data_IF_375210203032
#
_entry.id   IF_375210203032
#
_cell.length_a   1.000
_cell.length_b   1.000
_cell.length_c   1.000
_cell.angle_alpha   90.00
_cell.angle_beta   90.00
_cell.angle_gamma   90.00
#
_symmetry.space_group_name_H-M   'P 1'
#
loop_
_entity.id
_entity.type
_entity.pdbx_description
1 polymer ?
#
# COMPACT_ATOMS: atom_id res chain seq x y z
N UNK A 1 -11.13 -9.95 10.76
CA UNK A 1 -9.92 -8.78 10.08
C UNK A 1 -9.69 -9.08 8.82
N UNK A 2 -8.76 -9.75 8.29
CA UNK A 2 -8.54 -9.49 7.03
C UNK A 2 -9.90 -9.99 6.03
N UNK A 3 -10.80 -10.76 6.28
CA UNK A 3 -12.13 -10.42 5.06
C UNK A 3 -12.75 -9.33 5.04
N UNK A 4 -12.68 -8.42 6.37
CA UNK A 4 -13.08 -6.76 6.14
C UNK A 4 -12.56 -5.96 5.62
N UNK A 5 -10.85 -6.40 5.37
CA UNK A 5 -9.97 -5.59 4.88
C UNK A 5 -9.92 -6.04 3.71
N UNK A 6 -10.40 -7.00 3.08
CA UNK A 6 -9.97 -7.85 1.76
C UNK A 6 -11.20 -6.63 0.96
N UNK A 7 -12.39 -6.45 1.63
CA UNK A 7 -13.89 -5.60 1.02
C UNK A 7 -13.53 -3.74 1.09
N UNK A 8 -12.20 -3.67 1.60
CA UNK A 8 -11.99 -1.90 1.58
C UNK A 8 -10.64 -1.22 0.54
N UNK A 9 -9.66 -2.81 0.31
CA UNK A 9 -8.71 -2.30 -0.59
C UNK A 9 -7.79 -3.45 -0.55
N UNK A 10 -7.49 -4.27 0.71
CA UNK A 10 -6.80 -4.93 1.57
C UNK A 10 -5.85 -4.54 2.06
N UNK A 11 -5.09 -5.54 3.37
CA UNK A 11 -4.43 -4.86 4.67
C UNK A 11 -3.35 -4.34 4.25
N UNK A 12 -3.06 -4.08 3.07
CA UNK A 12 -1.92 -3.19 2.86
C UNK A 12 -2.03 -2.01 2.98
N UNK A 13 -3.73 -1.48 2.78
CA UNK A 13 -3.33 -0.38 3.15
C UNK A 13 -4.09 0.24 4.61
N UNK A 14 -4.81 -1.00 5.56
CA UNK A 14 -6.08 -0.72 6.51
C UNK A 14 -4.80 -0.43 7.59
N UNK A 15 -4.58 1.26 8.13
CA UNK A 15 -4.55 1.17 9.57
C UNK A 15 -4.65 0.92 10.35
N UNK A 16 -3.67 0.75 11.35
CA UNK A 16 -4.01 -0.18 12.96
C UNK A 16 -3.92 1.23 13.80
N UNK A 17 -4.52 1.15 15.12
CA UNK A 17 -4.48 1.85 16.13
C UNK A 17 -4.80 1.00 17.77
N UNK A 18 -4.24 0.96 18.59
CA UNK A 18 -4.57 0.55 20.06
C UNK A 18 -4.42 1.04 20.92
N UNK A 19 -6.01 1.82 21.40
CA UNK A 19 -5.84 2.93 22.29
C UNK A 19 -6.41 2.58 23.84
N UNK A 20 -5.63 3.12 24.20
CA UNK A 20 -5.54 2.50 25.80
C UNK A 20 -6.23 3.82 27.00
N UNK A 21 -6.39 3.61 28.32
CA UNK A 21 -5.95 5.18 28.98
C UNK A 21 -4.75 5.60 29.62
N UNK A 22 -4.12 5.75 28.88
CA UNK A 22 -2.70 7.03 29.02
C UNK A 22 -1.61 6.38 27.57
N UNK A 23 -1.77 5.65 27.12
CA UNK A 23 -0.93 5.40 25.86
C UNK A 23 -1.94 4.93 24.69
N UNK A 24 -1.23 4.61 23.60
CA UNK A 24 -2.03 4.38 22.53
C UNK A 24 0.05 3.90 21.52
N UNK A 25 -1.19 2.83 20.53
CA UNK A 25 0.07 2.21 19.71
C UNK A 25 0.00 2.47 18.35
N UNK A 26 0.21 2.46 17.35
CA UNK A 26 0.19 2.70 16.02
C UNK A 26 0.82 1.79 14.89
N UNK A 27 0.67 1.12 14.58
CA UNK A 27 0.83 -0.17 13.69
C UNK A 27 0.47 -0.88 12.35
N UNK A 28 1.22 -1.28 11.22
CA UNK A 28 0.12 -1.71 10.46
C UNK A 28 -0.13 -2.88 10.82
N UNK A 29 -1.59 -2.98 10.00
CA UNK A 29 -2.27 -4.09 10.78
C UNK A 29 -1.94 -5.81 10.19
N UNK A 30 -1.17 -5.78 9.31
CA UNK A 30 -0.60 -6.95 8.95
C UNK A 30 1.18 -7.79 9.54
N UNK A 31 1.16 -8.60 9.40
CA UNK A 31 2.14 -9.43 9.92
C UNK A 31 3.56 -9.01 9.09
N UNK A 32 4.94 -9.36 9.32
CA UNK A 32 6.05 -8.98 8.94
C UNK A 32 6.33 -9.27 7.92
N UNK A 33 5.81 -9.89 6.72
CA UNK A 33 5.76 -10.45 5.47
C UNK A 33 7.15 -11.13 5.05
N UNK A 34 7.26 -11.69 5.92
CA UNK A 34 9.01 -12.28 6.34
C UNK A 34 9.31 -12.67 4.64
N UNK A 35 8.52 -13.55 3.76
CA UNK A 35 9.18 -13.53 2.32
C UNK A 35 9.52 -12.82 1.47
N UNK A 36 8.94 -11.45 1.92
CA UNK A 36 9.13 -9.77 0.80
C UNK A 36 10.51 -9.28 1.69
N UNK A 37 10.67 -9.80 2.75
CA UNK A 37 11.50 -9.25 3.42
C UNK A 37 13.02 -8.79 2.17
N UNK A 38 13.74 -7.53 2.77
CA UNK A 38 14.72 -7.13 1.62
C UNK A 38 14.37 -6.71 0.49
N UNK A 39 13.34 -7.35 -0.13
CA UNK A 39 12.94 -7.27 -1.46
C UNK A 39 12.41 -6.01 -2.09
N UNK A 40 11.94 -4.99 -1.05
CA UNK A 40 11.61 -3.42 -1.35
C UNK A 40 10.21 -3.46 -2.03
N UNK A 41 9.22 -4.44 -1.77
CA UNK A 41 8.44 -4.74 -2.89
C UNK A 41 7.21 -4.28 -2.38
N UNK A 42 7.04 -4.46 -0.93
CA UNK A 42 5.58 -4.30 0.03
C UNK A 42 5.01 -3.04 -0.01
N UNK A 43 4.08 -2.79 -0.09
CA UNK A 43 2.84 -1.17 0.42
C UNK A 43 3.16 -0.66 1.31
N UNK A 44 3.54 0.27 1.90
CA UNK A 44 4.04 1.16 3.14
C UNK A 44 2.96 1.65 3.55
N UNK A 45 1.85 1.44 3.05
CA UNK A 45 0.39 1.98 3.15
C UNK A 45 -0.30 2.16 4.23
N UNK A 46 -0.44 1.09 4.97
CA UNK A 46 -0.71 0.38 6.27
C UNK A 46 0.20 1.12 7.34
N UNK A 47 1.12 1.12 7.11
CA UNK A 47 2.05 1.83 8.55
C UNK A 47 1.97 3.77 8.30
N UNK A 48 2.07 4.01 6.80
CA UNK A 48 1.68 5.25 6.58
C UNK A 48 0.51 6.05 7.05
N UNK A 49 -0.54 5.49 6.97
CA UNK A 49 -1.73 5.45 7.39
C UNK A 49 -1.89 5.65 8.95
N UNK A 50 -1.36 4.47 9.59
CA UNK A 50 -1.10 3.98 10.98
C UNK A 50 -0.49 5.51 12.02
N UNK A 51 0.61 5.75 11.11
CA UNK A 51 1.30 7.28 11.34
C UNK A 51 0.43 8.88 11.22
N UNK A 52 -0.49 8.25 10.00
CA UNK A 52 -0.97 9.92 10.14
C UNK A 52 -2.36 9.79 11.30
N UNK A 53 -3.00 8.46 11.71
CA UNK A 53 -4.01 7.92 12.65
C UNK A 53 -3.17 8.26 14.21
N UNK A 54 -2.41 8.42 13.93
CA UNK A 54 -1.11 8.90 15.19
C UNK A 54 -1.36 10.36 15.50
N UNK A 55 -0.92 10.86 14.08
CA UNK A 55 -0.40 12.47 14.19
C UNK A 55 -1.95 13.30 14.71
N UNK A 56 -3.12 12.62 14.09
CA UNK A 56 -4.99 12.84 14.24
C UNK A 56 -4.86 12.88 15.61
N UNK A 57 -4.70 11.67 16.91
CA UNK A 57 -4.58 11.50 17.77
C UNK A 57 -3.81 12.21 18.60
N UNK A 58 -2.54 12.89 18.40
CA UNK A 58 -2.00 13.81 18.76
C UNK A 58 -2.44 15.32 18.65
N UNK A 59 -3.31 15.14 17.62
CA UNK A 59 -3.78 16.67 17.62
C UNK A 59 -3.54 17.56 16.34
N UNK A 60 -2.46 16.69 16.02
CA UNK A 60 -1.56 17.42 14.36
C UNK A 60 -2.30 17.21 13.34
N UNK A 61 -3.24 17.66 13.21
CA UNK A 61 -4.38 17.63 12.32
C UNK A 61 -3.71 17.62 10.97
N UNK A 62 -3.30 19.51 10.79
CA UNK A 62 -3.01 19.73 10.01
C UNK A 62 -1.79 19.03 9.10
N UNK A 63 -0.99 18.03 9.73
CA UNK A 63 0.54 17.34 9.45
C UNK A 63 -0.49 15.81 9.02
N UNK A 64 -1.39 15.50 9.43
CA UNK A 64 -2.11 14.20 9.04
C UNK A 64 -2.84 14.44 8.01
N UNK A 65 -3.54 15.35 7.58
CA UNK A 65 -4.15 15.96 6.25
C UNK A 65 -3.28 16.17 5.36
N UNK A 66 -2.04 16.29 5.59
CA UNK A 66 -0.68 16.02 4.55
C UNK A 66 -0.49 14.68 3.75
N UNK A 67 -0.27 14.30 5.14
CA UNK A 67 0.13 12.97 4.76
C UNK A 67 -1.14 11.88 4.17
N UNK A 68 -2.26 12.24 4.17
CA UNK A 68 -3.30 12.10 3.40
C UNK A 68 -3.52 12.49 1.78
N UNK A 69 -2.83 13.74 1.75
CA UNK A 69 -2.75 14.71 0.53
C UNK A 69 -1.85 14.05 -0.25
N UNK A 70 -0.77 13.36 0.33
CA UNK A 70 0.34 13.15 -0.20
C UNK A 70 0.22 11.60 -0.71
N UNK A 71 -0.58 10.68 -0.09
CA UNK A 71 -1.17 9.52 -0.62
C UNK A 71 -2.21 9.43 -1.37
N UNK A 72 -2.73 10.12 -1.33
CA UNK A 72 -3.86 10.73 -2.59
C UNK A 72 -3.39 11.14 -3.96
N UNK A 73 -2.15 11.95 -3.62
CA UNK A 73 -1.60 12.95 -4.73
C UNK A 73 -0.99 11.53 -5.39
N UNK A 74 -0.01 10.89 -5.21
CA UNK A 74 1.02 9.35 -5.47
C UNK A 74 -0.40 8.12 -6.37
N UNK A 75 -0.85 7.96 -5.70
CA UNK A 75 -2.18 6.78 -5.97
C UNK A 75 -2.99 7.92 -7.49
N UNK A 76 -3.20 9.12 -7.51
CA UNK A 76 -3.89 9.93 -8.52
C UNK A 76 -2.98 10.49 -10.05
N UNK A 77 -1.74 10.11 -9.40
CA UNK A 77 -0.36 9.86 -10.66
C UNK A 77 -0.51 8.33 -10.96
N UNK A 78 -1.17 7.92 -10.58
CA UNK A 78 -0.59 6.21 -10.85
C UNK A 78 0.70 5.59 -10.64
N UNK A 79 1.45 6.28 -9.20
CA UNK A 79 2.22 5.25 -8.64
C UNK A 79 2.03 4.59 -7.93
N UNK A 80 2.02 3.50 -8.30
CA UNK A 80 1.37 2.30 -7.31
C UNK A 80 2.75 1.05 -7.07
N UNK A 81 2.59 0.83 -6.06
CA UNK A 81 2.86 -0.84 -5.71
C UNK A 81 2.45 -1.47 -5.84
N UNK A 82 2.85 -3.08 -5.98
CA UNK A 82 2.42 -3.85 -7.03
C UNK A 82 0.84 -4.58 -6.63
N UNK A 83 0.79 -4.19 -5.44
CA UNK A 83 -0.18 -4.55 -4.71
C UNK A 83 -1.93 -3.64 -5.45
N UNK A 84 -1.46 -2.26 -5.06
CA UNK A 84 -2.40 -1.51 -5.51
C UNK A 84 -2.51 -1.51 -7.06
N UNK A 85 -1.72 -1.63 -8.02
CA UNK A 85 -1.66 -1.90 -9.66
C UNK A 85 -2.79 -3.51 -9.38
N UNK A 86 -2.37 -4.39 -9.12
CA UNK A 86 -3.09 -5.59 -9.12
C UNK A 86 -4.47 -5.52 -8.84
N UNK A 87 -5.10 -4.58 -7.74
CA UNK A 87 -6.32 -3.97 -7.40
C UNK A 87 -6.45 -3.50 -8.21
N UNK A 88 -6.24 -2.33 -8.71
CA UNK A 88 -6.79 -1.65 -9.95
C UNK A 88 -7.14 -2.20 -11.54
N UNK A 89 -5.92 -3.27 -11.84
CA UNK A 89 -6.14 -3.97 -12.81
C UNK A 89 -7.78 -5.19 -12.78
N UNK A 90 -8.25 -5.13 -11.84
CA UNK A 90 -9.58 -5.96 -11.71
C UNK A 90 -9.19 -7.51 -11.27
N UNK A 91 -10.10 -8.31 -11.30
CA UNK A 91 -10.02 -9.56 -11.20
C UNK A 91 -9.36 -10.42 -11.96
N UNK A 92 -9.07 -9.70 -13.13
CA UNK A 92 -7.98 -10.40 -14.46
C UNK A 92 -7.22 -11.36 -13.99
N UNK A 93 -6.45 -10.88 -13.23
CA UNK A 93 -5.06 -10.93 -12.67
C UNK A 93 -4.91 -12.17 -11.81
N UNK A 94 -6.09 -12.64 -11.15
CA UNK A 94 -6.03 -13.83 -10.49
C UNK A 94 -5.96 -14.78 -11.08
N UNK A 95 -6.15 -15.54 -12.55
CA UNK A 95 -6.14 -16.48 -13.21
C UNK A 95 -4.48 -16.66 -13.79
N UNK A 96 -3.49 -15.61 -13.72
CA UNK A 96 -2.14 -16.91 -13.73
C UNK A 96 -2.06 -18.18 -13.03
N UNK A 97 -2.57 -19.07 -13.92
CA UNK A 97 -2.34 -20.47 -13.42
C UNK A 97 -0.91 -20.73 -13.17
N UNK A 98 -0.65 -20.99 -11.80
CA UNK A 98 0.95 -21.33 -11.43
C UNK A 98 0.48 -23.52 -12.22
N UNK A 99 0.42 -23.36 -13.22
CA UNK A 99 0.88 -25.06 -14.11
C UNK A 99 1.88 -25.07 -15.32
N UNK A 100 2.80 -24.37 -14.97
CA UNK A 100 4.01 -24.66 -15.98
C UNK A 100 5.11 -23.90 -15.57
N UNK A 101 5.95 -24.87 -15.36
CA UNK A 101 7.38 -24.64 -14.85
C UNK A 101 8.09 -23.10 -15.54
N UNK A 102 8.53 -22.36 -14.12
CA UNK A 102 9.40 -21.15 -14.56
C UNK A 102 9.38 -20.43 -15.85
N UNK A 103 8.24 -19.95 -16.14
CA UNK A 103 8.44 -18.68 -17.19
C UNK A 103 8.00 -17.21 -15.77
N UNK A 104 9.24 -16.52 -15.07
CA UNK A 104 8.98 -15.25 -14.64
C UNK A 104 8.23 -14.73 -15.37
N UNK A 105 7.04 -14.57 -15.97
CA UNK A 105 6.08 -13.99 -16.08
C UNK A 105 6.93 -12.08 -16.23
N UNK A 106 7.68 -11.48 -17.15
CA UNK A 106 7.91 -9.67 -16.23
C UNK A 106 6.02 -9.34 -15.87
N UNK A 107 6.42 -9.48 -14.52
CA UNK A 107 4.89 -8.47 -13.88
C UNK A 107 4.87 -7.07 -13.83
N UNK A 108 6.02 -6.41 -14.48
CA UNK A 108 6.04 -5.29 -14.70
C UNK A 108 5.39 -4.73 -15.97
N UNK A 109 5.63 -5.66 -17.02
CA UNK A 109 4.63 -5.44 -18.36
C UNK A 109 3.35 -5.53 -18.52
N UNK A 110 3.11 -6.96 -17.45
CA UNK A 110 1.66 -7.28 -17.53
C UNK A 110 0.89 -6.10 -17.03
N UNK A 111 1.37 -5.32 -15.54
CA UNK A 111 0.50 -4.46 -15.09
C UNK A 111 0.31 -3.08 -15.66
N UNK A 112 1.85 -2.85 -16.45
CA UNK A 112 1.45 -1.75 -17.51
C UNK A 112 0.45 -1.69 -18.87
N UNK A 113 0.33 -2.85 -19.18
CA UNK A 113 -0.85 -3.11 -19.92
C UNK A 113 -2.44 -3.40 -19.21
N UNK A 114 -2.46 -3.33 -18.31
CA UNK A 114 -3.15 -3.67 -17.22
C UNK A 114 -3.81 -2.10 -16.70
N UNK A 115 -3.02 -1.32 -16.42
CA UNK A 115 -3.49 -0.22 -15.92
C UNK A 115 -2.17 1.18 -16.60
N UNK A 116 -3.12 1.13 -17.96
CA UNK A 116 -2.17 2.37 -18.30
C UNK A 116 -2.11 3.06 -17.83
N UNK A 117 -0.44 4.02 -17.90
CA UNK A 117 0.02 4.82 -18.00
C UNK A 117 0.12 5.01 -15.98
N UNK A 118 0.41 3.56 -15.16
CA UNK A 118 1.02 3.35 -13.81
C UNK A 118 2.70 3.18 -14.09
N UNK A 119 3.41 4.20 -13.12
CA UNK A 119 4.55 3.56 -12.62
C UNK A 119 4.14 2.45 -11.27
N UNK A 120 5.04 1.42 -11.72
CA UNK A 120 5.15 0.50 -10.46
C UNK A 120 6.49 1.34 -9.64
N UNK A 121 5.78 1.51 -8.61
CA UNK A 121 7.04 1.82 -7.45
C UNK A 121 7.27 0.89 -6.49
N UNK A 122 8.54 0.94 -5.91
CA UNK A 122 9.22 0.11 -5.19
C UNK A 122 8.44 0.48 -3.27
N UNK A 123 8.35 0.06 -2.15
CA UNK A 123 8.38 0.18 -1.18
C UNK A 123 9.24 1.64 -0.73
N UNK A 124 10.29 1.96 -0.94
CA UNK A 124 10.45 2.97 -0.82
C UNK A 124 10.56 3.83 -1.71
N UNK A 125 10.00 4.08 -3.26
CA UNK A 125 9.35 4.50 -4.11
C UNK A 125 7.84 4.71 -3.93
N UNK A 126 7.44 4.15 -3.05
CA UNK A 126 6.07 4.94 -2.60
C UNK A 126 5.84 5.53 -1.84
N UNK A 127 7.22 5.35 -1.12
CA UNK A 127 7.23 6.62 0.32
C UNK A 127 8.22 8.32 -0.20
N UNK A 128 8.72 7.67 -1.56
CA UNK A 128 8.74 9.56 -1.93
C UNK A 128 8.09 9.85 -2.92
N UNK A 129 7.03 8.98 -4.11
CA UNK A 129 5.88 9.20 -4.45
C UNK A 129 5.34 10.42 -3.26
N UNK A 130 4.96 9.62 -2.36
CA UNK A 130 4.11 10.37 -0.96
C UNK A 130 4.85 11.45 -0.49
N UNK A 131 5.97 11.72 -0.46
CA UNK A 131 6.31 12.98 0.11
C UNK A 131 6.52 14.22 -1.19
N UNK A 132 6.45 13.63 -2.27
CA UNK A 132 6.64 14.49 -3.64
C UNK A 132 5.12 14.95 -3.83
N UNK A 133 4.12 14.57 -3.35
CA UNK A 133 2.50 15.00 -3.29
C UNK A 133 2.67 15.90 -1.91
N UNK A 134 3.22 16.01 -0.95
CA UNK A 134 2.96 16.90 0.81
C UNK A 134 2.48 18.23 -0.10
#
# INVERSE_FOLDING_TARGET
SDALAAQVGGIGMAPGGNIGDGCAVFEATHGSAEPFAGKNRVNPGSIILSGEMMLRYLGWTEAADLVLKGVKGAIQKKQLTYDLARARAGKRLIRVKTSEKHKTIDVKEEITKLVPGATLVSTSGFGDAVINNL
#
